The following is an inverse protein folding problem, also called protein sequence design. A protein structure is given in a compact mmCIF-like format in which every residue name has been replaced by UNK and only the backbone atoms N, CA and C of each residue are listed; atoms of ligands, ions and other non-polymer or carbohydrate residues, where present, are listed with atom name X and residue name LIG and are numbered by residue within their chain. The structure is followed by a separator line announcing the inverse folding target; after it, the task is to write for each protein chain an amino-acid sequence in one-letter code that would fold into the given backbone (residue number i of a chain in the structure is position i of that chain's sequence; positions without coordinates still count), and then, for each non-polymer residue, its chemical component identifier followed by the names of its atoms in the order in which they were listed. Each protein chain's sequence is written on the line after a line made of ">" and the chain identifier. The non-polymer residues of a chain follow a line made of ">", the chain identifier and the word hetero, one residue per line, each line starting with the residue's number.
data_IF_884955987991
#
_entry.id   IF_884955987991
#
_cell.length_a   1.000
_cell.length_b   1.000
_cell.length_c   1.000
_cell.angle_alpha   90.00
_cell.angle_beta   90.00
_cell.angle_gamma   90.00
#
_symmetry.space_group_name_H-M   'P 1'
#
loop_
_entity.id
_entity.type
_entity.pdbx_description
1 polymer ?
#
# COMPACT_ATOMS: atom_id res chain seq x y z
N UNK A 1 -5.90 -23.75 -7.25
CA UNK A 1 -5.69 -23.54 -6.05
C UNK A 1 -7.48 -22.45 -5.98
N UNK A 2 -8.19 -22.90 -5.52
CA UNK A 2 -9.58 -22.26 -4.79
C UNK A 2 -9.45 -21.14 -4.53
N UNK A 3 -9.63 -19.58 -5.30
CA UNK A 3 -9.85 -18.46 -4.26
C UNK A 3 -10.07 -18.65 -3.31
N UNK A 4 -9.80 -18.48 -2.08
CA UNK A 4 -10.42 -17.83 -1.23
C UNK A 4 -10.92 -16.75 -0.65
N UNK A 5 -10.70 -15.52 -1.33
CA UNK A 5 -11.41 -14.05 -0.84
C UNK A 5 -10.30 -13.59 -2.30
N UNK A 6 -10.70 -11.88 -2.12
CA UNK A 6 -10.01 -11.05 -3.29
C UNK A 6 -8.85 -10.88 -2.38
N UNK A 7 -8.83 -10.46 -1.06
CA UNK A 7 -7.68 -10.35 -0.49
C UNK A 7 -7.28 -11.30 1.23
N UNK A 8 -6.32 -11.31 1.62
CA UNK A 8 -6.07 -12.18 2.18
C UNK A 8 -4.73 -11.46 3.77
N UNK A 9 -5.61 -11.58 4.82
CA UNK A 9 -4.55 -11.05 6.13
C UNK A 9 -3.82 -12.05 6.61
N UNK A 10 -2.37 -12.19 6.77
CA UNK A 10 -1.52 -13.03 7.54
C UNK A 10 -1.46 -12.27 8.45
N UNK A 11 -1.16 -11.34 8.98
CA UNK A 11 -0.28 -10.40 10.19
C UNK A 11 -1.25 -9.11 10.41
N UNK A 12 -1.43 -8.76 11.03
CA UNK A 12 -1.89 -7.40 12.16
C UNK A 12 -0.56 -7.02 13.23
N UNK A 13 -0.79 -5.57 13.38
CA UNK A 13 -0.38 -4.74 14.33
C UNK A 13 -1.52 -3.89 14.84
N UNK A 14 -1.47 -3.96 16.21
CA UNK A 14 -2.40 -3.13 16.89
C UNK A 14 -1.53 -1.46 17.52
N UNK A 15 -2.23 -0.60 17.98
CA UNK A 15 -2.30 0.50 18.38
C UNK A 15 -2.36 0.35 19.97
N UNK A 16 -2.23 1.39 20.46
CA UNK A 16 -2.63 1.83 22.36
C UNK A 16 -4.07 1.61 22.77
N UNK A 17 -5.27 1.84 21.70
CA UNK A 17 -6.16 1.73 21.57
C UNK A 17 -7.23 0.20 20.89
N UNK A 18 -5.85 -0.57 20.64
CA UNK A 18 -6.26 -1.79 19.86
C UNK A 18 -7.26 -1.93 18.93
N UNK A 19 -6.57 -0.83 17.59
CA UNK A 19 -7.23 -0.86 16.66
C UNK A 19 -5.74 -1.01 15.82
N UNK A 20 -6.40 -1.34 14.72
CA UNK A 20 -5.27 -1.86 13.71
C UNK A 20 -4.89 -0.47 13.23
N UNK A 21 -3.14 -0.57 13.36
CA UNK A 21 -2.40 0.53 12.61
C UNK A 21 -1.86 -0.46 11.64
N UNK A 22 -1.85 -1.46 11.17
CA UNK A 22 -0.54 -2.07 9.85
C UNK A 22 -1.44 -3.37 10.18
N UNK A 23 -1.89 -3.62 8.51
CA UNK A 23 -2.00 -5.18 8.92
C UNK A 23 -1.03 -5.58 7.27
N UNK A 24 -0.88 -7.04 7.26
CA UNK A 24 0.13 -7.48 5.75
C UNK A 24 -1.48 -7.94 5.13
N UNK A 25 -1.37 -7.14 4.06
CA UNK A 25 -1.88 -8.23 2.74
C UNK A 25 -1.51 -9.08 2.04
N UNK A 26 -2.19 -9.70 1.43
CA UNK A 26 -1.49 -10.82 -0.05
C UNK A 26 -2.82 -10.79 -1.13
N UNK A 27 -2.56 -10.55 -1.85
CA UNK A 27 -3.86 -10.68 -2.78
C UNK A 27 -3.77 -12.57 -3.44
N UNK A 28 -5.26 -12.91 -3.53
CA UNK A 28 -5.29 -14.17 -4.02
C UNK A 28 -5.39 -14.02 -5.80
N UNK A 29 -4.73 -15.07 -6.29
CA UNK A 29 -4.97 -15.38 -7.69
C UNK A 29 -4.59 -16.30 -7.67
N UNK A 30 -5.23 -16.82 -9.26
CA UNK A 30 -4.78 -18.23 -9.57
C UNK A 30 -3.56 -18.89 -9.99
N UNK A 31 -2.63 -18.12 -9.77
CA UNK A 31 -0.85 -18.24 -9.40
C UNK A 31 -0.62 -18.70 -8.12
N UNK A 32 -1.46 -18.31 -7.21
CA UNK A 32 -1.43 -18.60 -5.49
C UNK A 32 -1.13 -16.94 -4.97
N UNK A 33 -0.65 -16.94 -3.63
CA UNK A 33 -0.73 -15.55 -2.68
C UNK A 33 0.48 -15.31 -3.29
N UNK A 34 0.32 -13.65 -3.46
CA UNK A 34 1.47 -12.92 -3.44
C UNK A 34 1.98 -12.56 -2.14
N UNK A 35 3.20 -11.66 -2.38
CA UNK A 35 4.11 -11.12 -1.23
C UNK A 35 3.18 -10.11 -0.22
N UNK A 36 3.39 -9.97 1.20
CA UNK A 36 2.55 -9.63 1.92
C UNK A 36 3.10 -7.50 1.52
N UNK A 37 1.93 -6.93 1.57
CA UNK A 37 2.16 -5.94 1.82
C UNK A 37 1.41 -4.74 2.61
N UNK A 38 2.20 -4.27 3.51
CA UNK A 38 1.55 -3.38 4.66
C UNK A 38 0.23 -2.38 4.46
N UNK A 39 -1.22 -2.47 4.65
CA UNK A 39 -2.03 -1.72 4.25
C UNK A 39 -2.73 -1.27 5.94
N UNK A 40 -3.59 -0.27 5.73
CA UNK A 40 -4.13 0.47 7.03
C UNK A 40 -5.44 0.23 7.00
N UNK A 41 -6.10 0.16 8.21
CA UNK A 41 -7.82 -0.29 8.58
C UNK A 41 -8.56 0.52 7.88
N UNK A 42 -8.41 1.49 7.48
CA UNK A 42 -9.64 2.34 6.63
C UNK A 42 -9.54 1.68 5.30
N UNK A 43 -8.26 1.58 4.61
CA UNK A 43 -8.31 0.92 3.18
C UNK A 43 -8.83 -0.95 3.72
N UNK A 44 -8.74 -1.10 4.35
CA UNK A 44 -9.27 -2.82 4.59
C UNK A 44 -11.24 -2.37 4.77
N UNK A 45 -11.42 -1.42 5.54
CA UNK A 45 -12.66 -1.40 5.77
C UNK A 45 -13.47 -0.62 4.21
N UNK A 46 -12.62 -0.21 3.42
CA UNK A 46 -13.35 0.56 2.47
C UNK A 46 -13.87 -0.23 1.75
N UNK A 47 -12.77 -1.36 1.10
CA UNK A 47 -12.33 -2.58 0.21
C UNK A 47 -13.57 -3.23 0.74
N UNK A 48 -13.71 -3.49 2.11
CA UNK A 48 -15.21 -4.78 2.52
C UNK A 48 -16.53 -3.81 1.99
N UNK A 49 -16.31 -2.69 2.29
CA UNK A 49 -18.11 -1.76 2.07
C UNK A 49 -17.85 -1.51 0.54
N UNK A 50 -16.99 -1.86 -0.25
CA UNK A 50 -17.19 -1.76 -2.03
C UNK A 50 -17.14 -3.22 -2.20
N UNK A 51 -17.28 -4.27 -1.50
CA UNK A 51 -17.81 -5.55 -1.36
C UNK A 51 -16.69 -6.29 -1.73
N UNK A 52 -15.47 -6.15 -1.61
CA UNK A 52 -13.87 -6.95 -1.88
C UNK A 52 -14.08 -7.77 -0.58
N UNK A 53 -13.78 -9.19 -0.79
CA UNK A 53 -13.61 -10.11 0.00
C UNK A 53 -12.26 -10.02 0.90
N UNK A 54 -12.52 -9.98 2.12
CA UNK A 54 -11.00 -10.91 2.86
C UNK A 54 -11.36 -11.40 3.72
N UNK A 55 -10.01 -12.34 3.93
CA UNK A 55 -9.85 -13.29 5.19
C UNK A 55 -8.96 -13.59 5.35
N UNK A 56 -8.64 -14.11 7.22
CA UNK A 56 -7.49 -14.00 7.59
C UNK A 56 -6.46 -15.48 7.05
N UNK A 57 -5.45 -15.07 7.34
CA UNK A 57 -4.74 -16.55 6.99
C UNK A 57 -3.72 -17.30 7.78
N UNK A 58 -3.24 -18.13 7.93
CA UNK A 58 -2.36 -18.87 8.70
C UNK A 58 -0.74 -19.66 7.92
N UNK A 59 0.27 -18.92 8.29
CA UNK A 59 1.63 -19.34 7.78
C UNK A 59 1.73 -20.79 8.56
N UNK A 60 1.66 -21.66 7.52
CA UNK A 60 2.48 -22.76 8.54
C UNK A 60 3.60 -23.58 8.15
N UNK A 61 4.67 -24.10 8.41
CA UNK A 61 5.73 -24.60 7.60
C UNK A 61 6.29 -24.92 6.08
N UNK A 62 5.45 -24.87 5.76
CA UNK A 62 5.08 -25.21 3.85
C UNK A 62 3.56 -24.63 3.29
N UNK A 63 3.09 -23.98 4.12
CA UNK A 63 1.11 -23.80 3.84
C UNK A 63 0.77 -22.81 3.99
N UNK A 64 -0.22 -22.25 3.63
CA UNK A 64 -1.36 -21.46 4.03
C UNK A 64 -2.72 -22.45 4.27
N UNK A 65 -3.12 -21.95 5.75
CA UNK A 65 -4.22 -22.12 5.97
C UNK A 65 -5.06 -21.38 6.43
N UNK A 66 -6.26 -21.52 5.44
CA UNK A 66 -7.56 -20.40 5.16
C UNK A 66 -8.18 -20.51 6.71
N UNK A 67 -8.28 -18.79 7.46
CA UNK A 67 -8.73 -18.52 8.21
C UNK A 67 -10.21 -18.16 8.51
N UNK A 68 -10.39 -16.88 8.71
CA UNK A 68 -12.02 -16.05 9.00
C UNK A 68 -12.24 -15.19 8.26
N UNK A 69 -13.30 -15.16 7.58
CA UNK A 69 -13.97 -13.70 6.91
C UNK A 69 -13.66 -12.68 7.76
N UNK A 70 -13.03 -11.48 7.28
CA UNK A 70 -13.08 -10.03 7.85
C UNK A 70 -14.08 -9.65 7.69
N UNK A 71 -15.01 -8.88 8.65
CA UNK A 71 -16.28 -8.21 8.36
C UNK A 71 -15.66 -6.77 9.01
N UNK A 72 -16.65 -5.52 7.99
CA UNK A 72 -16.67 -4.33 8.53
C UNK A 72 -17.72 -3.87 9.39
N UNK A 73 -17.84 -3.22 10.40
CA UNK A 73 -18.91 -2.03 10.91
C UNK A 73 -18.46 -1.46 11.41
N UNK A 74 -19.47 -0.08 11.34
CA UNK A 74 -19.19 1.42 12.04
C UNK A 74 -20.06 1.43 13.29
N UNK A 75 -19.42 2.66 14.38
CA UNK A 75 -19.80 2.89 15.26
C UNK A 75 -19.41 4.35 15.68
N UNK A 76 -20.67 5.51 15.60
CA UNK A 76 -20.20 6.48 15.74
C UNK A 76 -19.19 6.95 14.30
N UNK A 77 -20.01 6.52 13.45
CA UNK A 77 -19.24 7.07 12.28
C UNK A 77 -17.01 6.16 12.00
N UNK A 78 -16.91 5.59 12.82
CA UNK A 78 -15.43 5.19 12.74
C UNK A 78 -15.72 3.58 11.91
N UNK A 79 -14.77 3.16 11.33
CA UNK A 79 -14.83 1.79 11.03
C UNK A 79 -14.44 0.54 12.10
N UNK A 80 -14.68 -0.48 12.08
CA UNK A 80 -14.06 -1.53 12.89
C UNK A 80 -14.03 -2.68 12.30
N UNK A 81 -12.73 -3.57 12.20
CA UNK A 81 -12.72 -5.09 11.88
C UNK A 81 -12.45 -6.08 12.75
N UNK A 82 -13.87 -6.81 12.50
CA UNK A 82 -13.80 -8.11 13.34
C UNK A 82 -13.75 -9.39 12.38
N UNK A 83 -13.52 -10.41 13.09
CA UNK A 83 -14.12 -12.18 12.77
C UNK A 83 -15.05 -12.65 13.78
N UNK A 84 -15.74 -12.13 14.56
CA UNK A 84 -16.22 -12.57 15.20
C UNK A 84 -18.00 -12.37 15.36
N UNK A 85 -17.82 -10.74 14.27
CA UNK A 85 -19.53 -10.35 14.47
C UNK A 85 -19.69 -9.50 15.71
N UNK A 86 -18.96 -8.95 16.93
CA UNK A 86 -19.37 -8.58 17.72
C UNK A 86 -19.48 -7.14 17.14
N UNK A 87 -20.25 -6.25 17.81
CA UNK A 87 -20.28 -4.92 17.33
C UNK A 87 -19.48 -4.40 18.69
N UNK A 88 -18.20 -4.06 18.83
CA UNK A 88 -17.29 -3.47 20.02
C UNK A 88 -16.22 -2.16 19.39
N UNK A 89 -16.27 -1.22 20.01
CA UNK A 89 -15.21 -0.53 19.31
C UNK A 89 -13.87 -0.71 19.18
N UNK A 90 -12.96 -2.09 19.43
CA UNK A 90 -11.91 -2.39 19.15
C UNK A 90 -12.04 -3.40 18.20
N UNK A 91 -10.80 -3.57 17.26
CA UNK A 91 -10.38 -4.33 16.18
C UNK A 91 -10.00 -5.73 16.72
N UNK A 92 -10.66 -6.87 16.32
CA UNK A 92 -10.28 -8.09 16.34
C UNK A 92 -10.09 -9.26 15.42
N UNK A 93 -9.11 -9.43 14.78
CA UNK A 93 -8.52 -10.79 13.71
C UNK A 93 -8.57 -12.07 14.33
N UNK A 94 -8.75 -12.24 15.25
CA UNK A 94 -8.57 -13.04 16.22
C UNK A 94 -7.12 -13.34 16.45
N UNK A 95 -6.54 -14.70 16.41
CA UNK A 95 -5.17 -15.37 16.80
C UNK A 95 -4.25 -15.35 15.69
N UNK A 96 -4.28 -14.34 14.59
CA UNK A 96 -3.29 -14.11 14.01
C UNK A 96 -1.88 -13.33 14.67
N UNK A 97 -0.88 -13.95 13.92
CA UNK A 97 0.05 -13.17 14.60
C UNK A 97 0.14 -11.43 14.38
N UNK A 98 0.80 -11.05 15.55
CA UNK A 98 0.43 -9.59 15.97
C UNK A 98 1.89 -9.45 16.07
N UNK A 99 2.32 -8.20 15.08
CA UNK A 99 4.03 -8.15 14.82
C UNK A 99 3.94 -6.75 15.54
N UNK A 100 4.64 -6.12 16.15
CA UNK A 100 5.10 -4.90 16.41
C UNK A 100 5.72 -4.18 15.35
N UNK A 101 5.18 -2.66 15.44
CA UNK A 101 5.16 -2.10 14.40
C UNK A 101 6.37 -1.27 14.14
N UNK A 102 7.35 -1.55 14.79
CA UNK A 102 8.81 -1.96 14.88
C UNK A 102 9.53 -2.77 13.85
N UNK A 103 9.07 -4.14 13.68
CA UNK A 103 9.42 -5.19 13.14
C UNK A 103 8.96 -4.60 11.48
N UNK A 104 7.76 -4.15 11.62
CA UNK A 104 7.57 -4.09 10.21
C UNK A 104 7.75 -2.86 9.90
N UNK A 105 8.50 -1.87 10.27
CA UNK A 105 9.35 -0.94 9.76
C UNK A 105 10.84 -1.17 8.93
N UNK A 106 11.33 -2.50 9.79
CA UNK A 106 12.78 -2.87 9.23
C UNK A 106 12.37 -3.62 8.04
N UNK A 107 11.44 -4.27 7.63
CA UNK A 107 11.22 -4.82 6.19
C UNK A 107 10.48 -4.35 5.00
N UNK A 108 10.50 -2.57 5.67
CA UNK A 108 10.54 -2.04 4.38
C UNK A 108 11.80 -1.08 3.99
N UNK A 109 12.92 -0.95 5.14
CA UNK A 109 13.81 -0.58 5.15
C UNK A 109 14.98 -1.71 4.75
N UNK A 110 14.52 -3.00 4.53
CA UNK A 110 15.80 -3.84 4.01
C UNK A 110 15.99 -3.66 2.25
N UNK A 111 16.81 -2.98 2.23
CA UNK A 111 17.33 -2.88 1.16
C UNK A 111 16.88 -4.21 0.14
N UNK A 112 15.79 -3.72 -0.76
CA UNK A 112 15.81 -4.71 -2.21
C UNK A 112 16.77 -5.60 -2.71
N UNK A 113 16.89 -6.85 -2.73
CA UNK A 113 18.55 -7.70 -2.99
C UNK A 113 18.07 -7.06 -4.33
N UNK A 114 19.60 -5.92 -4.58
CA UNK A 114 19.76 -5.90 -6.37
C UNK A 114 19.79 -7.12 -7.27
N UNK A 115 19.27 -7.34 -7.74
CA UNK A 115 19.33 -8.78 -8.75
C UNK A 115 20.31 -7.86 -9.36
N UNK A 116 21.77 -8.56 -9.72
CA UNK A 116 22.84 -7.99 -10.52
C UNK A 116 22.05 -8.91 -11.65
N UNK A 117 21.39 -8.46 -12.84
CA UNK A 117 21.02 -8.38 -13.66
C UNK A 117 22.95 -8.70 -14.27
N UNK A 118 23.72 -9.59 -14.90
CA UNK A 118 24.65 -9.71 -15.68
C UNK A 118 24.50 -8.89 -16.58
N UNK A 119 25.11 -7.41 -16.85
CA UNK A 119 24.91 -7.06 -18.07
C UNK A 119 26.05 -7.29 -18.73
N UNK A 120 26.43 -7.48 -19.71
CA UNK A 120 27.25 -8.28 -20.94
C UNK A 120 28.15 -7.23 -20.77
N UNK A 121 29.14 -7.55 -20.67
CA UNK A 121 30.56 -6.65 -20.67
C UNK A 121 30.99 -6.02 -21.87
N UNK A 122 31.02 -4.66 -22.73
CA UNK A 122 31.38 -4.70 -23.53
C UNK A 122 32.86 -4.88 -24.02
N UNK A 123 32.86 -5.22 -25.38
CA UNK A 123 34.59 -5.35 -25.69
C UNK A 123 34.80 -3.59 -25.95
N UNK A 124 36.70 -3.97 -25.90
CA UNK A 124 36.86 -2.17 -25.89
C UNK A 124 37.26 -1.65 -27.62
N UNK A 125 36.54 -0.77 -27.23
CA UNK A 125 36.42 0.32 -28.71
C UNK A 125 37.88 0.49 -29.14
N UNK A 126 38.20 0.86 -30.47
CA UNK A 126 39.19 1.27 -31.25
C UNK A 126 39.58 2.67 -30.87
N UNK A 127 40.50 3.26 -31.04
CA UNK A 127 40.65 4.58 -30.52
C UNK A 127 40.45 5.84 -31.32
N UNK A 128 39.58 7.25 -31.11
CA UNK A 128 39.58 8.08 -31.91
C UNK A 128 39.97 8.81 -32.63
N UNK A 129 39.99 9.48 -33.68
CA UNK A 129 41.01 10.71 -33.86
C UNK A 129 40.15 11.91 -33.83
N UNK A 130 40.54 12.87 -33.26
CA UNK A 130 40.46 14.61 -33.13
C UNK A 130 39.48 15.18 -33.83
N UNK A 131 39.13 16.08 -33.79
CA UNK A 131 39.01 17.60 -34.14
C UNK A 131 36.96 17.81 -34.87
N UNK A 132 36.98 18.86 -34.35
CA UNK A 132 36.02 20.32 -35.01
C UNK A 132 34.63 19.98 -34.70
N UNK A 133 33.87 21.27 -33.55
CA UNK A 133 32.78 21.66 -34.20
C UNK A 133 32.65 22.79 -34.87
N UNK A 134 31.61 23.43 -35.83
CA UNK A 134 30.43 23.77 -34.85
C UNK A 134 28.94 23.73 -34.96
N UNK A 135 27.90 23.70 -34.31
CA UNK A 135 27.09 24.60 -34.04
C UNK A 135 25.50 24.29 -35.16
N UNK A 136 24.33 24.55 -34.37
CA UNK A 136 22.96 24.30 -34.80
C UNK A 136 21.88 23.24 -34.73
N UNK A 137 20.84 23.13 -34.40
CA UNK A 137 19.82 23.66 -34.45
C UNK A 137 19.45 23.23 -32.90
N UNK A 138 18.54 24.05 -32.02
CA UNK A 138 17.15 25.07 -31.60
C UNK A 138 16.02 24.03 -32.42
N UNK A 139 15.30 23.82 -31.38
CA UNK A 139 13.86 23.73 -31.38
C UNK A 139 13.25 23.46 -30.46
N UNK A 140 12.87 23.42 -28.96
CA UNK A 140 11.68 24.28 -28.35
C UNK A 140 11.29 22.83 -28.47
N UNK A 141 11.01 22.67 -26.92
CA UNK A 141 9.53 21.95 -26.10
C UNK A 141 8.59 22.62 -25.74
N UNK A 142 7.14 22.47 -26.21
CA UNK A 142 6.12 22.78 -25.75
C UNK A 142 5.51 21.77 -24.55
N UNK A 143 4.91 21.90 -23.67
CA UNK A 143 4.59 22.81 -22.93
C UNK A 143 4.58 22.81 -21.54
N UNK A 144 4.86 23.45 -20.57
CA UNK A 144 4.39 23.46 -19.16
C UNK A 144 3.02 24.60 -18.78
N UNK A 145 2.25 23.56 -18.68
CA UNK A 145 1.13 24.29 -18.45
C UNK A 145 0.81 24.52 -17.52
N UNK A 146 1.12 25.72 -17.14
CA UNK A 146 0.90 27.38 -15.97
C UNK A 146 -0.20 26.76 -15.37
N UNK A 147 -1.04 26.60 -14.43
CA UNK A 147 -2.10 26.32 -13.73
C UNK A 147 -1.68 27.94 -12.87
N UNK A 148 -1.22 29.10 -12.90
CA UNK A 148 -1.38 30.04 -11.92
C UNK A 148 -2.22 30.38 -10.96
N UNK A 149 -2.28 30.52 -9.76
CA UNK A 149 -3.55 30.90 -8.47
C UNK A 149 -4.17 31.71 -8.81
N UNK A 150 -5.47 31.50 -8.80
CA UNK A 150 -6.73 32.57 -8.79
C UNK A 150 -6.62 33.10 -7.45
N UNK A 151 -6.96 34.92 -7.57
CA UNK A 151 -7.03 35.62 -6.26
C UNK A 151 -8.05 35.27 -5.52
N UNK A 152 -8.16 36.06 -4.31
CA UNK A 152 -8.53 36.50 -3.18
C UNK A 152 -9.93 37.12 -3.67
N UNK A 153 -11.07 36.79 -3.39
CA UNK A 153 -12.40 37.63 -3.17
C UNK A 153 -12.54 38.21 -1.71
N UNK A 154 -12.38 39.61 -1.73
CA UNK A 154 -12.89 40.38 -0.30
C UNK A 154 -14.36 40.29 -0.14
N UNK A 155 -15.11 40.21 0.73
CA UNK A 155 -16.44 40.01 0.73
C UNK A 155 -16.40 40.85 2.08
N UNK A 156 -16.77 42.61 2.32
CA UNK A 156 -17.12 43.68 3.52
C UNK A 156 -17.73 43.30 4.06
N UNK A 157 -17.76 43.22 5.31
CA UNK A 157 -19.06 43.67 6.26
C UNK A 157 -18.75 45.14 6.21
N UNK A 158 -19.88 45.71 6.83
CA UNK A 158 -20.75 45.77 8.44
C UNK A 158 -22.07 46.11 8.15
N UNK A 159 -23.02 46.35 9.38
CA UNK A 159 -22.93 46.24 10.88
C UNK A 159 -24.52 46.20 11.19
N UNK A 160 -25.38 45.91 12.16
CA UNK A 160 -25.97 45.55 12.96
C UNK A 160 -27.23 46.36 12.90
N UNK A 161 -28.54 45.49 13.10
CA UNK A 161 -29.41 46.51 13.57
C UNK A 161 -30.39 45.72 15.02
#
# INVERSE_FOLDING_TARGET
>A
MDKWADYLISEVSYDTEHLISVAIRHQDTEKGITKGTPIDRLTISSDIKNGISYITIYSGKNSWKKGHRIQTFSIGGEPFLRIDGNKVELDSLGDIPTVSNLELLELDLAPEPVTEEPTPEPEPAPPSPRGSLPKESAEELPQELDLAPEPVTEEPTPEPE
#
